data_IF_033874313899
#
_entry.id   IF_033874313899
#
_cell.length_a   1.000
_cell.length_b   1.000
_cell.length_c   1.000
_cell.angle_alpha   90.00
_cell.angle_beta   90.00
_cell.angle_gamma   90.00
#
_symmetry.space_group_name_H-M   'P 1'
#
loop_
_entity.id
_entity.type
_entity.pdbx_description
1 polymer ?
#
# COMPACT_ATOMS: atom_id res chain seq x y z
N UNK A 1 -22.73 -10.44 -67.22
CA UNK A 1 -21.52 -10.72 -65.53
C UNK A 1 -22.80 -10.52 -64.73
N UNK A 2 -22.34 -11.23 -64.00
CA UNK A 2 -23.61 -12.18 -62.95
C UNK A 2 -23.91 -11.48 -61.33
N UNK A 3 -23.85 -10.82 -60.84
CA UNK A 3 -24.42 -10.33 -59.61
C UNK A 3 -24.15 -11.42 -58.09
N UNK A 4 -23.29 -11.16 -57.12
CA UNK A 4 -23.70 -10.99 -55.95
C UNK A 4 -22.98 -12.07 -55.29
N UNK A 5 -21.56 -12.55 -54.94
CA UNK A 5 -21.32 -12.85 -53.61
C UNK A 5 -21.62 -13.44 -52.37
N UNK A 6 -22.81 -14.49 -51.49
CA UNK A 6 -22.61 -14.41 -50.50
C UNK A 6 -22.41 -13.56 -49.18
N UNK A 7 -23.61 -13.35 -48.55
CA UNK A 7 -24.13 -13.28 -47.05
C UNK A 7 -23.48 -13.89 -46.16
N UNK A 8 -22.74 -13.54 -45.04
CA UNK A 8 -22.03 -14.99 -44.31
C UNK A 8 -23.33 -14.83 -43.21
N UNK A 9 -23.73 -15.65 -42.46
CA UNK A 9 -24.64 -15.84 -41.51
C UNK A 9 -23.61 -15.72 -40.11
N UNK A 10 -23.73 -14.75 -39.53
CA UNK A 10 -22.91 -14.73 -38.03
C UNK A 10 -23.93 -14.12 -36.88
N UNK A 11 -24.21 -15.84 -36.79
CA UNK A 11 -24.84 -15.65 -35.33
C UNK A 11 -23.75 -16.55 -34.62
N UNK A 12 -23.20 -15.55 -33.78
CA UNK A 12 -22.20 -15.40 -32.67
C UNK A 12 -22.89 -14.97 -31.62
N UNK A 13 -23.63 -16.53 -30.65
CA UNK A 13 -24.14 -16.61 -29.44
C UNK A 13 -22.87 -15.94 -28.50
N UNK A 14 -23.50 -15.04 -27.56
CA UNK A 14 -22.66 -13.99 -26.96
C UNK A 14 -23.07 -15.25 -25.61
N UNK A 15 -22.19 -16.19 -25.27
CA UNK A 15 -21.69 -16.49 -24.08
C UNK A 15 -21.21 -15.53 -23.35
N UNK A 16 -22.29 -14.20 -22.47
CA UNK A 16 -21.20 -13.22 -21.68
C UNK A 16 -20.96 -14.14 -20.26
N UNK A 17 -19.22 -13.82 -20.24
CA UNK A 17 -19.08 -15.04 -18.87
C UNK A 17 -19.83 -13.87 -17.76
N UNK A 18 -20.64 -14.12 -16.94
CA UNK A 18 -21.17 -13.55 -15.71
C UNK A 18 -19.73 -13.60 -15.05
N UNK A 19 -18.71 -13.11 -15.41
CA UNK A 19 -17.47 -12.27 -14.60
C UNK A 19 -18.77 -11.49 -13.75
N UNK A 20 -19.33 -11.36 -12.82
CA UNK A 20 -19.79 -9.91 -11.73
C UNK A 20 -18.49 -9.70 -11.96
N UNK A 21 -17.94 -8.45 -12.61
CA UNK A 21 -17.41 -7.45 -12.15
C UNK A 21 -17.02 -7.41 -10.63
N UNK A 22 -16.47 -7.71 -9.57
CA UNK A 22 -16.26 -7.14 -8.24
C UNK A 22 -15.54 -6.42 -8.48
N UNK A 23 -16.00 -4.98 -8.11
CA UNK A 23 -15.33 -3.71 -8.72
C UNK A 23 -14.56 -3.08 -7.27
N UNK A 24 -13.63 -2.46 -7.18
CA UNK A 24 -13.01 -1.46 -6.16
C UNK A 24 -14.22 -0.42 -6.21
N UNK A 25 -14.59 -0.14 -4.79
CA UNK A 25 -15.49 0.47 -4.43
C UNK A 25 -15.66 1.65 -3.33
N UNK A 26 -15.58 2.89 -3.12
CA UNK A 26 -15.59 4.19 -2.42
C UNK A 26 -15.91 3.36 -0.97
N UNK A 27 -14.94 3.04 -0.02
CA UNK A 27 -15.21 2.88 1.47
C UNK A 27 -16.42 3.70 1.86
N UNK A 28 -17.80 3.26 2.51
CA UNK A 28 -18.73 3.60 3.11
C UNK A 28 -18.43 4.42 4.29
N UNK A 29 -18.59 5.77 4.68
CA UNK A 29 -18.13 6.30 5.27
C UNK A 29 -18.32 6.28 7.04
N UNK A 30 -19.14 5.13 7.27
CA UNK A 30 -19.58 4.47 7.94
C UNK A 30 -18.57 4.27 9.42
N UNK A 31 -18.70 4.81 10.80
CA UNK A 31 -17.54 4.70 11.69
C UNK A 31 -17.87 3.02 12.05
N UNK A 32 -16.70 2.42 11.89
CA UNK A 32 -16.48 1.21 12.33
C UNK A 32 -16.02 1.30 13.82
N UNK A 33 -15.91 0.82 15.13
CA UNK A 33 -15.53 0.56 15.84
C UNK A 33 -13.54 1.01 16.04
N UNK A 34 -13.45 1.81 16.76
CA UNK A 34 -11.85 2.22 16.65
C UNK A 34 -11.42 0.79 16.40
N UNK A 35 -10.02 0.79 16.06
CA UNK A 35 -8.94 -0.42 15.57
C UNK A 35 -7.93 -0.05 16.36
N UNK A 36 -6.79 -0.46 16.84
CA UNK A 36 -5.87 -0.10 17.59
C UNK A 36 -5.46 -1.71 16.47
N UNK A 37 -4.04 -1.18 15.34
CA UNK A 37 -3.16 -2.71 14.89
C UNK A 37 -1.37 -1.92 15.55
N UNK A 38 -1.05 -3.18 15.90
CA UNK A 38 0.24 -3.18 16.06
C UNK A 38 0.76 -3.79 14.95
N UNK A 39 1.81 -3.04 14.46
CA UNK A 39 2.75 -2.91 13.66
C UNK A 39 4.28 -3.68 13.91
N UNK A 40 4.54 -4.73 13.53
CA UNK A 40 5.77 -6.03 13.68
C UNK A 40 6.61 -6.03 12.49
N UNK A 41 7.97 -6.00 12.50
CA UNK A 41 9.00 -5.89 11.09
C UNK A 41 8.03 -5.33 9.99
N UNK A 42 9.03 -5.38 9.38
CA UNK A 42 8.98 -4.67 7.25
C UNK A 42 10.48 -5.42 6.44
N UNK A 43 10.04 -6.04 5.79
CA UNK A 43 10.54 -6.49 4.50
C UNK A 43 10.45 -5.67 3.22
N UNK A 44 11.76 -5.20 2.51
CA UNK A 44 11.56 -4.54 0.98
C UNK A 44 12.17 -5.08 0.52
N UNK A 45 11.59 -5.12 -0.61
CA UNK A 45 12.54 -5.64 -2.22
C UNK A 45 12.46 -4.21 -3.19
N UNK A 46 13.65 -4.05 -2.94
CA UNK A 46 14.33 -2.62 -4.14
C UNK A 46 13.66 -2.52 -5.47
N UNK A 47 13.38 -1.97 -6.22
CA UNK A 47 13.62 -2.09 -7.74
C UNK A 47 15.12 -2.26 -8.39
N UNK A 48 15.67 -1.62 -7.95
CA UNK A 48 17.50 -1.57 -8.49
C UNK A 48 18.07 -2.79 -7.40
N UNK A 49 18.99 -2.96 -8.27
CA UNK A 49 20.09 -4.36 -8.18
C UNK A 49 20.86 -4.22 -6.84
N UNK A 50 20.43 -2.97 -6.07
CA UNK A 50 21.72 -2.66 -5.83
C UNK A 50 21.85 -3.81 -3.95
N UNK A 51 22.83 -4.44 -4.59
CA UNK A 51 23.23 -5.62 -3.29
C UNK A 51 23.50 -5.26 -2.10
N UNK A 52 23.64 -4.36 -1.71
CA UNK A 52 24.07 -3.66 -0.29
C UNK A 52 23.21 -2.92 0.84
N UNK A 53 21.76 -2.93 0.06
CA UNK A 53 20.32 -2.29 0.83
C UNK A 53 19.90 -3.51 1.99
N UNK A 54 19.47 -2.76 2.91
CA UNK A 54 18.95 -3.96 4.13
C UNK A 54 17.46 -3.95 3.83
N UNK A 55 17.31 -5.27 3.39
CA UNK A 55 16.07 -5.43 3.02
C UNK A 55 15.29 -5.71 4.35
N UNK A 56 15.71 -6.08 5.34
CA UNK A 56 15.39 -6.46 6.64
C UNK A 56 14.75 -5.50 7.75
N UNK A 57 13.69 -4.87 7.10
CA UNK A 57 13.53 -2.87 7.85
C UNK A 57 12.96 -3.53 8.45
N UNK A 58 13.26 -4.46 9.91
CA UNK A 58 12.58 -4.76 11.26
C UNK A 58 12.34 -3.31 11.48
N UNK A 59 11.07 -3.12 11.67
CA UNK A 59 10.99 -2.18 13.58
C UNK A 59 9.47 -2.39 13.63
N UNK A 60 8.75 -1.66 14.17
CA UNK A 60 7.45 -1.47 14.73
C UNK A 60 6.64 -0.30 15.27
N UNK A 61 5.46 -0.08 14.93
CA UNK A 61 4.46 0.92 14.57
C UNK A 61 3.13 0.64 15.49
N UNK A 62 2.12 1.25 15.19
CA UNK A 62 0.89 1.61 15.88
C UNK A 62 0.09 2.59 14.68
N UNK A 63 -1.03 1.53 14.38
CA UNK A 63 -2.11 2.37 13.46
C UNK A 63 -3.33 2.23 13.89
N UNK A 64 -4.50 3.54 14.17
CA UNK A 64 -5.65 3.96 15.29
C UNK A 64 -6.09 3.98 14.13
N UNK A 65 -7.24 2.83 14.17
CA UNK A 65 -8.03 3.41 12.69
C UNK A 65 -8.72 4.75 13.34
N UNK A 66 -9.06 5.69 12.83
CA UNK A 66 -10.26 6.55 13.36
C UNK A 66 -11.53 6.57 12.70
N UNK A 67 -11.62 6.21 11.56
CA UNK A 67 -12.71 5.39 11.34
C UNK A 67 -12.63 4.35 9.72
N UNK A 68 -13.59 3.60 8.82
CA UNK A 68 -13.54 2.61 7.84
C UNK A 68 -12.01 3.01 7.41
N UNK A 69 -11.88 4.14 6.59
CA UNK A 69 -10.81 4.86 5.72
C UNK A 69 -9.88 5.19 6.05
N UNK A 70 -9.92 6.09 7.47
CA UNK A 70 -8.81 6.93 7.92
C UNK A 70 -7.73 6.54 9.04
N UNK A 71 -6.25 6.73 8.97
CA UNK A 71 -5.54 6.31 10.57
C UNK A 71 -4.76 6.71 10.66
N UNK A 72 -4.85 6.41 12.10
CA UNK A 72 -3.37 7.70 12.54
C UNK A 72 -2.28 6.40 12.93
N UNK A 73 -0.96 7.16 12.09
CA UNK A 73 -0.08 6.22 12.02
C UNK A 73 1.52 6.67 12.89
N UNK A 74 1.96 5.65 13.38
CA UNK A 74 3.05 5.98 13.77
C UNK A 74 3.99 4.88 13.64
N UNK A 75 5.42 5.22 14.08
CA UNK A 75 6.50 4.57 14.28
C UNK A 75 8.20 4.26 13.83
N UNK A 76 8.68 2.98 13.99
CA UNK A 76 10.44 3.66 13.87
C UNK A 76 10.68 2.09 13.37
N UNK A 77 11.75 2.18 12.58
CA UNK A 77 12.25 1.08 11.90
C UNK A 77 13.57 1.27 11.39
N UNK A 78 14.31 -0.02 11.01
CA UNK A 78 15.96 0.20 10.86
C UNK A 78 15.84 0.42 8.93
N UNK A 79 16.49 1.55 8.25
CA UNK A 79 15.77 1.87 7.02
C UNK A 79 16.56 0.57 5.77
N UNK A 80 16.66 1.19 4.64
CA UNK A 80 17.95 0.31 3.88
C UNK A 80 18.91 0.67 3.56
N UNK A 81 19.19 1.77 4.81
CA UNK A 81 20.53 2.38 4.38
C UNK A 81 21.16 2.12 5.91
N UNK A 82 20.82 1.17 6.40
CA UNK A 82 21.08 0.71 8.04
C UNK A 82 21.15 2.51 8.98
N UNK A 83 20.04 2.98 8.98
CA UNK A 83 19.88 3.86 9.90
C UNK A 83 18.34 3.78 10.68
N UNK A 84 18.38 4.53 11.64
CA UNK A 84 17.28 4.25 12.50
C UNK A 84 16.07 5.50 11.81
N UNK A 85 14.96 5.00 11.37
CA UNK A 85 13.79 5.71 10.96
C UNK A 85 12.27 6.12 11.98
N UNK A 86 11.96 7.00 11.80
CA UNK A 86 10.79 7.42 12.75
C UNK A 86 9.95 8.10 12.00
N UNK A 87 8.78 7.63 12.29
CA UNK A 87 7.99 8.38 11.02
C UNK A 87 6.42 8.86 11.84
N UNK A 88 5.90 9.84 11.41
CA UNK A 88 4.60 10.10 12.12
C UNK A 88 3.28 10.48 10.88
N UNK A 89 1.77 9.90 11.25
CA UNK A 89 1.16 10.77 9.97
C UNK A 89 -0.17 10.37 9.75
N UNK A 90 -0.45 10.24 9.02
CA UNK A 90 -1.98 9.63 8.48
C UNK A 90 -1.92 8.98 7.32
N UNK A 91 -3.15 8.10 7.26
CA UNK A 91 -3.57 7.28 6.16
C UNK A 91 -4.91 7.41 5.49
N UNK A 92 -5.11 7.14 4.53
CA UNK A 92 -6.22 7.56 3.83
C UNK A 92 -6.53 6.10 2.74
N UNK A 93 -7.42 5.40 2.97
CA UNK A 93 -7.53 4.24 2.05
C UNK A 93 -9.10 4.41 1.75
N UNK A 94 -9.58 5.34 0.71
CA UNK A 94 -10.61 5.30 0.24
C UNK A 94 -11.05 4.17 -0.43
N UNK A 95 -10.24 3.78 -1.42
CA UNK A 95 -11.03 2.50 -2.03
C UNK A 95 -10.71 1.05 -1.63
N UNK A 96 -12.10 0.03 -1.25
CA UNK A 96 -12.18 -1.24 -0.88
C UNK A 96 -12.66 -1.83 -1.63
N UNK A 97 -12.06 -3.13 -1.54
CA UNK A 97 -12.54 -4.38 -2.49
C UNK A 97 -12.19 -5.64 -0.98
N UNK A 98 -13.35 -6.34 -0.91
CA UNK A 98 -13.26 -7.43 -0.15
C UNK A 98 -12.31 -7.15 1.49
N UNK A 99 -11.24 -7.89 1.87
CA UNK A 99 -10.00 -7.39 2.99
C UNK A 99 -8.85 -6.28 2.24
N UNK A 100 -9.28 -6.55 0.97
CA UNK A 100 -7.70 -5.38 0.40
C UNK A 100 -8.57 -3.41 0.99
N UNK A 101 -7.67 -2.33 1.04
CA UNK A 101 -7.86 -1.74 0.65
C UNK A 101 -6.32 -0.49 0.41
N UNK A 102 -6.53 0.27 -0.41
CA UNK A 102 -5.93 0.97 -1.27
C UNK A 102 -6.36 2.46 -0.86
N UNK A 103 -4.53 3.36 -0.77
CA UNK A 103 -4.77 4.64 -0.69
C UNK A 103 -3.31 5.14 -0.48
N UNK A 104 -2.78 6.23 0.51
CA UNK A 104 -1.82 6.46 0.70
C UNK A 104 -1.73 7.13 2.05
N UNK A 105 -0.52 6.92 2.48
CA UNK A 105 -0.05 7.42 3.68
C UNK A 105 0.99 8.85 3.31
N UNK A 106 0.38 9.54 4.26
CA UNK A 106 1.45 11.44 4.01
C UNK A 106 1.85 11.17 5.98
N UNK A 107 2.84 12.29 5.81
CA UNK A 107 3.19 12.56 7.08
C UNK A 107 4.48 12.88 6.90
N UNK A 108 5.60 12.47 8.00
CA UNK A 108 6.99 12.94 8.05
C UNK A 108 7.40 11.68 8.66
N UNK A 109 9.22 11.83 7.78
CA UNK A 109 10.08 10.96 8.30
C UNK A 109 11.09 10.84 8.60
N UNK A 110 12.53 10.50 9.15
CA UNK A 110 13.74 11.03 9.30
C UNK A 110 14.87 9.82 8.74
N UNK A 111 16.07 9.73 9.13
CA UNK A 111 17.07 8.92 9.08
C UNK A 111 17.80 8.39 7.86
N UNK A 112 17.45 9.41 6.75
CA UNK A 112 17.76 9.67 5.22
C UNK A 112 19.18 10.27 5.29
N UNK A 113 20.33 10.35 5.09
CA UNK A 113 21.45 10.97 5.19
C UNK A 113 21.29 12.03 4.37
N UNK A 114 20.98 11.63 2.91
CA UNK A 114 20.77 12.65 1.34
C UNK A 114 19.42 13.43 1.62
N UNK A 115 18.69 12.71 2.89
CA UNK A 115 17.35 13.97 2.57
C UNK A 115 17.43 14.78 4.14
N UNK A 116 17.52 15.88 3.91
CA UNK A 116 17.60 17.32 4.88
C UNK A 116 18.77 16.73 5.99
N UNK A 117 19.89 15.89 5.59
CA UNK A 117 20.85 15.39 6.51
C UNK A 117 20.27 14.74 7.28
N UNK A 118 19.44 13.86 7.73
CA UNK A 118 19.03 12.62 8.57
C UNK A 118 17.79 13.46 9.14
N UNK A 119 17.55 14.49 8.96
CA UNK A 119 16.07 15.15 9.40
C UNK A 119 15.19 14.92 9.45
N UNK A 120 13.97 15.48 9.74
CA UNK A 120 12.56 15.26 9.68
C UNK A 120 12.55 15.68 7.85
N UNK A 121 11.52 14.81 7.14
CA UNK A 121 10.90 15.51 5.88
C UNK A 121 9.88 14.63 5.48
N UNK A 122 9.03 15.69 4.86
CA UNK A 122 7.53 14.77 4.50
C UNK A 122 7.19 13.52 3.57
N UNK A 123 6.97 12.68 3.41
CA UNK A 123 6.74 12.13 2.92
C UNK A 123 5.23 11.94 2.13
N UNK A 124 4.86 11.24 1.53
CA UNK A 124 3.41 11.07 0.90
C UNK A 124 3.87 9.20 -0.24
N UNK A 125 3.20 8.08 0.15
CA UNK A 125 3.50 6.91 -0.31
C UNK A 125 2.38 6.16 -0.72
N UNK A 126 1.42 5.39 -1.91
CA UNK A 126 0.47 4.76 -1.92
C UNK A 126 0.52 3.12 -1.14
N UNK A 127 -0.45 3.09 -0.63
CA UNK A 127 -0.33 1.84 0.05
C UNK A 127 -1.37 1.04 -0.27
N UNK A 128 -1.64 -0.28 -0.26
CA UNK A 128 -2.27 -1.48 -0.46
C UNK A 128 -2.08 -2.08 1.25
N UNK A 129 -3.11 -2.44 1.48
CA UNK A 129 -3.33 -2.87 2.86
C UNK A 129 -4.52 -4.24 2.70
N UNK A 130 -3.94 -5.56 3.23
CA UNK A 130 -4.85 -6.43 2.92
C UNK A 130 -5.14 -6.62 4.99
N UNK A 131 -6.76 -6.24 5.42
CA UNK A 131 -7.40 -6.17 6.57
C UNK A 131 -7.84 -7.52 6.51
N UNK A 132 -7.60 -8.53 7.68
CA UNK A 132 -8.35 -9.57 8.19
C UNK A 132 -9.14 -9.18 9.01
N UNK A 133 -9.66 -9.98 10.08
CA UNK A 133 -10.19 -9.99 11.68
C UNK A 133 -9.26 -9.47 12.69
N UNK A 134 -8.34 -10.10 12.71
CA UNK A 134 -6.83 -10.29 13.92
C UNK A 134 -5.73 -9.76 12.89
N UNK A 135 -5.50 -9.82 11.31
CA UNK A 135 -3.73 -10.39 11.35
C UNK A 135 -3.93 -9.30 9.84
N UNK A 136 -3.33 -8.89 9.06
CA UNK A 136 -3.17 -8.14 7.76
C UNK A 136 -1.86 -7.48 7.75
N UNK A 137 -1.92 -7.18 6.42
CA UNK A 137 -0.40 -6.77 5.98
C UNK A 137 -0.43 -5.50 4.90
N UNK A 138 0.39 -4.17 5.49
CA UNK A 138 -0.19 -3.26 4.36
C UNK A 138 1.59 -3.56 3.46
N UNK A 139 1.57 -2.78 1.86
CA UNK A 139 2.26 -3.00 1.29
C UNK A 139 2.56 -1.30 0.87
N UNK A 140 3.47 -0.98 1.16
CA UNK A 140 4.01 0.18 0.78
C UNK A 140 4.74 0.63 -0.92
N UNK A 141 4.40 1.21 -1.24
CA UNK A 141 5.04 1.39 -2.42
C UNK A 141 6.47 3.21 -2.27
N UNK A 142 7.53 2.80 -2.27
CA UNK A 142 8.42 4.10 -1.81
C UNK A 142 8.79 4.31 -3.73
N UNK A 143 8.39 5.64 -3.90
CA UNK A 143 8.88 5.68 -5.27
C UNK A 143 10.78 6.12 -4.82
N UNK A 144 11.31 5.80 -6.00
CA UNK A 144 12.77 6.38 -6.49
C UNK A 144 12.92 7.99 -6.47
N UNK A 145 13.84 7.95 -5.76
CA UNK A 145 14.58 9.86 -5.58
C UNK A 145 15.38 9.60 -5.87
N UNK A 146 16.23 10.17 -7.25
CA UNK A 146 17.36 9.97 -7.59
C UNK A 146 18.67 10.38 -6.59
N UNK A 147 19.83 9.78 -6.76
CA UNK A 147 20.48 9.98 -5.45
C UNK A 147 20.44 9.79 -4.37
N UNK A 148 18.95 9.76 -3.96
CA UNK A 148 18.57 9.92 -2.26
C UNK A 148 17.96 8.94 -1.58
N UNK A 149 16.84 7.97 -2.71
CA UNK A 149 16.34 7.14 -1.91
C UNK A 149 15.94 6.15 -3.10
N UNK A 150 16.38 4.78 -2.75
CA UNK A 150 16.41 3.76 -3.38
C UNK A 150 14.78 3.36 -3.64
N UNK A 151 14.53 2.96 -4.65
CA UNK A 151 12.65 2.75 -5.23
C UNK A 151 12.48 0.93 -4.26
N UNK A 152 11.08 0.97 -3.47
CA UNK A 152 11.04 -0.21 -2.97
C UNK A 152 9.42 -0.49 -3.13
N UNK A 153 9.44 -2.01 -2.73
CA UNK A 153 7.74 -2.18 -1.79
C UNK A 153 8.23 -2.70 -0.95
N UNK A 154 7.54 -2.26 0.09
CA UNK A 154 7.87 -2.34 1.84
C UNK A 154 6.75 -3.19 2.31
N UNK A 155 7.16 -4.55 2.66
CA UNK A 155 5.69 -5.11 3.54
C UNK A 155 5.45 -5.15 5.24
N UNK A 156 4.95 -4.69 5.88
CA UNK A 156 4.75 -4.86 7.09
C UNK A 156 3.82 -5.32 7.44
N UNK A 157 4.04 -6.58 8.60
CA UNK A 157 3.19 -7.65 8.82
C UNK A 157 2.34 -6.62 10.38
N UNK A 158 1.07 -6.59 10.46
CA UNK A 158 0.11 -6.08 11.57
C UNK A 158 -0.94 -7.08 12.30
N UNK A 159 -1.29 -6.76 13.31
CA UNK A 159 -2.28 -7.46 14.24
C UNK A 159 -3.18 -6.66 14.97
N UNK A 160 -4.33 -7.07 14.62
CA UNK A 160 -5.59 -5.87 15.02
C UNK A 160 -5.54 -6.52 16.79
N UNK A 161 -5.38 -5.10 17.49
CA UNK A 161 -5.78 -5.72 19.24
C UNK A 161 -7.14 -5.76 19.85
N UNK A 162 -7.99 -4.86 19.11
CA UNK A 162 -9.71 -4.96 19.79
C UNK A 162 -10.50 -4.93 18.27
#
# INVERSE_FOLDING_TARGET
>A
MTRRLLLPLLIAAAVQPAIAAERWSAAPLKKKSEQLWINVGGVSQHFDNATALNQDNFGYGVEYQVDRNRYLVLGAYRNSVNADTRYFGGAWMPLSYKSFKLGAIAGVANGYKDMRNGGYFPVILPVLALEGERVGANFVYIPSIPAKVSGAVAMQLKYRFN
#
